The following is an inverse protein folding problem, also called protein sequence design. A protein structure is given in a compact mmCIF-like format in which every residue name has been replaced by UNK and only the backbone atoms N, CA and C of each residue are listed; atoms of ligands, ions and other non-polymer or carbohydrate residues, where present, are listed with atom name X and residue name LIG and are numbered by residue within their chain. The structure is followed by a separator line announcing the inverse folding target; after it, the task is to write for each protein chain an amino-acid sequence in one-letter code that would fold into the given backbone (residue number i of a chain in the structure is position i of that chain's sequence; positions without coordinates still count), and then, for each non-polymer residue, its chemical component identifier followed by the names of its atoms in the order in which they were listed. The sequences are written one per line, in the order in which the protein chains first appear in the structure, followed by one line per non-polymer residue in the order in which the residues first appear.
data_IF_867701271756
#
_entry.id   IF_867701271756
#
_cell.length_a   1.000
_cell.length_b   1.000
_cell.length_c   1.000
_cell.angle_alpha   90.00
_cell.angle_beta   90.00
_cell.angle_gamma   90.00
#
_symmetry.space_group_name_H-M   'P 1'
#
loop_
_entity.id
_entity.type
_entity.pdbx_description
1 polymer ?
#
# COMPACT_ATOMS: atom_id res chain seq x y z
N UNK A 1 -71.45 -41.15 -21.58
CA UNK A 1 -70.88 -40.80 -20.51
C UNK A 1 -68.59 -40.57 -20.72
N UNK A 2 -68.70 -39.74 -21.70
CA UNK A 2 -67.16 -40.08 -21.92
C UNK A 2 -66.80 -38.61 -22.24
N UNK A 3 -67.53 -36.76 -21.70
CA UNK A 3 -66.64 -35.98 -21.89
C UNK A 3 -66.44 -35.09 -21.04
N UNK A 4 -66.78 -35.65 -19.66
CA UNK A 4 -66.41 -34.99 -18.39
C UNK A 4 -65.34 -35.58 -18.32
N UNK A 5 -64.53 -37.06 -18.20
CA UNK A 5 -63.49 -37.21 -18.27
C UNK A 5 -62.42 -36.15 -18.86
N UNK A 6 -61.70 -35.94 -20.00
CA UNK A 6 -61.13 -35.20 -20.77
C UNK A 6 -60.87 -34.18 -20.00
N UNK A 7 -61.90 -33.17 -19.65
CA UNK A 7 -61.55 -31.79 -18.94
C UNK A 7 -60.75 -31.92 -17.70
N UNK A 8 -60.86 -32.76 -17.22
CA UNK A 8 -60.35 -32.77 -15.98
C UNK A 8 -59.06 -33.31 -15.76
N UNK A 9 -58.40 -33.83 -16.80
CA UNK A 9 -57.17 -34.08 -16.72
C UNK A 9 -56.59 -33.25 -17.47
N UNK A 10 -56.68 -32.20 -18.15
CA UNK A 10 -55.98 -30.95 -19.26
C UNK A 10 -55.54 -29.55 -17.50
N UNK A 11 -56.66 -29.93 -17.03
CA UNK A 11 -56.66 -29.06 -16.06
C UNK A 11 -55.17 -29.33 -14.94
N UNK A 12 -55.18 -30.54 -14.25
CA UNK A 12 -54.05 -30.70 -13.64
C UNK A 12 -53.13 -31.17 -14.42
N UNK A 13 -52.38 -31.42 -15.38
CA UNK A 13 -51.36 -31.09 -16.37
C UNK A 13 -50.47 -29.51 -16.31
N UNK A 14 -52.02 -28.26 -16.65
CA UNK A 14 -51.54 -27.20 -16.33
C UNK A 14 -50.79 -26.76 -15.01
N UNK A 15 -51.57 -27.50 -14.13
CA UNK A 15 -51.39 -26.94 -12.59
C UNK A 15 -49.45 -27.47 -12.32
N UNK A 16 -49.65 -28.92 -12.60
CA UNK A 16 -48.23 -29.18 -12.37
C UNK A 16 -46.78 -28.23 -12.93
N UNK A 17 -47.55 -28.39 -14.38
CA UNK A 17 -46.42 -27.71 -14.92
C UNK A 17 -46.11 -26.05 -15.14
N UNK A 18 -46.68 -25.14 -13.93
CA UNK A 18 -46.88 -24.22 -13.64
C UNK A 18 -46.24 -23.97 -11.95
N UNK A 19 -46.51 -25.06 -11.28
CA UNK A 19 -45.49 -25.36 -10.26
C UNK A 19 -43.88 -25.69 -10.55
N UNK A 20 -43.66 -26.15 -11.39
CA UNK A 20 -42.41 -27.05 -11.48
C UNK A 20 -41.49 -25.20 -12.07
N UNK A 21 -42.25 -24.52 -13.05
CA UNK A 21 -41.62 -23.38 -13.51
C UNK A 21 -41.13 -22.33 -12.34
N UNK A 22 -42.43 -22.50 -11.34
CA UNK A 22 -41.85 -21.56 -10.20
C UNK A 22 -40.95 -21.89 -9.26
N UNK A 23 -40.79 -23.26 -9.42
CA UNK A 23 -39.65 -23.28 -8.58
C UNK A 23 -38.23 -23.30 -8.93
N UNK A 24 -38.25 -23.44 -10.32
CA UNK A 24 -37.15 -23.58 -11.29
C UNK A 24 -36.39 -22.19 -11.05
N UNK A 25 -37.85 -20.87 -11.01
CA UNK A 25 -36.99 -20.18 -11.44
C UNK A 25 -36.51 -19.59 -9.60
N UNK A 26 -37.26 -19.95 -8.85
CA UNK A 26 -36.58 -19.68 -7.32
C UNK A 26 -35.54 -20.07 -7.01
N UNK A 27 -35.46 -21.57 -7.56
CA UNK A 27 -33.87 -22.11 -7.41
C UNK A 27 -32.63 -21.25 -8.24
N UNK A 28 -32.96 -21.02 -9.39
CA UNK A 28 -31.89 -20.03 -9.92
C UNK A 28 -31.74 -19.11 -9.79
N UNK A 29 -32.72 -17.79 -9.35
CA UNK A 29 -32.45 -16.94 -8.53
C UNK A 29 -31.81 -17.06 -7.23
N UNK A 30 -31.84 -17.82 -6.07
CA UNK A 30 -31.01 -18.09 -5.02
C UNK A 30 -29.77 -18.62 -5.38
N UNK A 31 -29.65 -19.85 -7.16
CA UNK A 31 -27.87 -19.96 -6.72
C UNK A 31 -27.49 -19.19 -7.53
N UNK A 32 -28.00 -18.64 -8.11
CA UNK A 32 -27.40 -16.89 -8.99
C UNK A 32 -26.72 -15.69 -7.56
N UNK A 33 -28.12 -15.40 -7.11
CA UNK A 33 -27.52 -14.74 -5.76
C UNK A 33 -26.80 -15.32 -5.03
N UNK A 34 -26.13 -16.47 -4.96
CA UNK A 34 -25.09 -17.38 -3.83
C UNK A 34 -23.96 -17.25 -4.39
N UNK A 35 -23.86 -17.26 -5.97
CA UNK A 35 -22.75 -16.99 -6.95
C UNK A 35 -22.56 -15.44 -7.04
N UNK A 36 -22.96 -14.79 -7.04
CA UNK A 36 -22.77 -12.97 -6.71
C UNK A 36 -22.26 -12.69 -5.25
N UNK A 37 -22.34 -13.34 -4.14
CA UNK A 37 -22.15 -12.97 -2.87
C UNK A 37 -21.12 -13.88 -3.34
N UNK A 38 -20.74 -14.79 -3.48
CA UNK A 38 -19.03 -15.19 -3.60
C UNK A 38 -18.69 -14.73 -4.02
N UNK A 39 -18.88 -14.21 -5.63
CA UNK A 39 -17.89 -13.22 -6.31
C UNK A 39 -17.28 -12.51 -6.03
N UNK A 40 -18.77 -11.22 -5.23
CA UNK A 40 -18.28 -10.40 -4.64
C UNK A 40 -16.88 -10.76 -3.41
N UNK A 41 -17.49 -11.41 -2.61
CA UNK A 41 -16.39 -12.13 -1.21
C UNK A 41 -15.30 -11.70 -2.06
N UNK A 42 -14.98 -13.08 -2.90
CA UNK A 42 -13.27 -13.13 -3.82
C UNK A 42 -12.80 -11.79 -4.20
N UNK A 43 -13.65 -11.12 -4.83
CA UNK A 43 -13.41 -9.83 -5.47
C UNK A 43 -13.03 -8.92 -4.08
N UNK A 44 -13.79 -8.97 -2.93
CA UNK A 44 -12.81 -8.10 -1.53
C UNK A 44 -11.63 -8.93 -1.35
N UNK A 45 -11.93 -10.00 -1.52
CA UNK A 45 -10.31 -10.90 -0.71
C UNK A 45 -9.26 -10.29 -1.51
N UNK A 46 -9.17 -10.48 -3.31
CA UNK A 46 -8.43 -10.07 -3.98
C UNK A 46 -7.94 -8.71 -4.14
N UNK A 47 -9.14 -7.59 -3.99
CA UNK A 47 -8.91 -6.18 -3.22
C UNK A 47 -7.51 -6.23 -1.94
N UNK A 48 -8.10 -6.65 -1.03
CA UNK A 48 -7.32 -6.64 0.06
C UNK A 48 -6.00 -7.48 -0.04
N UNK A 49 -5.63 -7.77 -0.83
CA UNK A 49 -3.85 -8.64 -1.30
C UNK A 49 -3.33 -7.79 -1.98
N UNK A 50 -3.95 -6.91 -2.75
CA UNK A 50 -3.46 -5.64 -3.74
C UNK A 50 -2.94 -4.52 -2.56
N UNK A 51 -3.72 -3.87 -1.49
CA UNK A 51 -3.53 -3.17 -0.68
C UNK A 51 -2.35 -3.49 0.48
N UNK A 52 -2.24 -5.07 1.26
CA UNK A 52 -1.65 -5.13 1.86
C UNK A 52 0.28 -5.32 1.62
N UNK A 53 0.58 -5.15 0.21
CA UNK A 53 2.01 -5.02 -0.42
C UNK A 53 2.61 -3.52 -0.93
N UNK A 54 1.82 -2.50 0.01
CA UNK A 54 2.71 -1.39 -0.33
C UNK A 54 3.43 -1.39 0.30
N UNK A 55 4.75 -1.24 0.27
CA UNK A 55 6.12 -1.34 0.86
C UNK A 55 6.16 -0.14 1.63
N UNK A 56 6.68 -0.06 2.85
CA UNK A 56 6.35 1.01 4.14
C UNK A 56 8.07 0.96 4.30
N UNK A 57 8.11 2.36 5.33
CA UNK A 57 9.57 2.73 5.49
C UNK A 57 9.43 1.57 7.01
N UNK A 58 10.34 0.59 7.41
CA UNK A 58 10.70 0.29 8.70
C UNK A 58 10.10 1.18 9.96
N UNK A 59 9.75 0.74 10.97
CA UNK A 59 9.35 1.53 11.86
C UNK A 59 10.61 2.26 12.70
N UNK A 60 11.57 1.51 12.78
CA UNK A 60 12.75 2.38 13.26
C UNK A 60 12.70 3.40 12.61
N UNK A 61 12.90 3.62 11.02
CA UNK A 61 12.91 5.21 10.79
C UNK A 61 11.90 6.14 10.97
N UNK A 62 10.59 5.62 11.38
CA UNK A 62 10.32 6.84 11.26
C UNK A 62 9.80 7.80 12.33
N UNK A 63 9.31 8.48 12.27
CA UNK A 63 9.01 9.91 13.10
C UNK A 63 10.58 11.09 12.60
N UNK A 64 10.82 11.91 13.02
CA UNK A 64 11.77 13.19 12.85
C UNK A 64 13.31 12.89 13.66
N UNK A 65 14.50 12.96 13.30
CA UNK A 65 15.64 12.69 12.83
C UNK A 65 16.37 14.30 12.71
N UNK A 66 17.01 14.72 13.75
CA UNK A 66 18.01 16.06 13.44
C UNK A 66 18.87 15.64 13.50
N UNK A 67 19.56 16.66 12.93
CA UNK A 67 21.42 17.01 13.03
C UNK A 67 21.90 18.52 13.19
N UNK A 68 22.74 18.68 13.80
CA UNK A 68 23.52 20.52 14.18
C UNK A 68 24.45 19.96 12.74
N UNK A 69 24.53 20.95 11.99
CA UNK A 69 25.65 20.95 11.15
C UNK A 69 26.39 22.14 11.52
N UNK A 70 28.02 22.37 11.42
CA UNK A 70 28.85 23.51 11.86
C UNK A 70 28.15 24.74 11.68
N UNK A 71 27.44 24.95 11.05
CA UNK A 71 27.55 26.51 10.38
C UNK A 71 26.25 27.25 11.17
N UNK A 72 25.50 26.33 12.16
CA UNK A 72 24.50 26.99 13.29
C UNK A 72 23.15 26.99 12.27
N UNK A 73 23.39 25.79 11.34
CA UNK A 73 22.35 25.20 10.68
C UNK A 73 21.79 23.81 11.12
N UNK A 74 20.29 23.55 11.64
CA UNK A 74 19.71 22.41 12.09
C UNK A 74 19.01 21.77 10.97
N UNK A 75 19.41 20.72 10.41
CA UNK A 75 18.49 20.02 9.31
C UNK A 75 17.60 18.44 10.35
N UNK A 76 16.72 18.42 9.89
CA UNK A 76 16.10 17.37 10.27
C UNK A 76 14.86 16.83 9.59
N UNK A 77 14.99 15.69 8.98
CA UNK A 77 14.20 14.79 7.93
C UNK A 77 13.18 14.00 9.04
N UNK A 78 11.67 14.13 8.59
CA UNK A 78 10.51 13.66 9.47
C UNK A 78 10.21 12.70 8.04
N UNK A 79 10.30 11.47 8.55
CA UNK A 79 9.88 10.04 7.84
C UNK A 79 8.60 9.43 8.60
N UNK A 80 7.97 9.62 6.99
CA UNK A 80 6.43 8.58 7.36
C UNK A 80 6.68 7.65 5.86
N UNK A 81 5.37 6.40 6.08
CA UNK A 81 5.36 5.28 6.10
C UNK A 81 5.83 5.48 4.48
N UNK A 82 5.65 6.65 3.75
CA UNK A 82 5.74 6.14 2.23
C UNK A 82 6.42 7.77 1.63
N UNK A 83 6.61 9.01 2.74
CA UNK A 83 7.07 9.62 2.41
C UNK A 83 8.38 10.56 3.06
N UNK A 84 8.60 11.63 3.14
CA UNK A 84 9.46 12.29 4.12
C UNK A 84 9.62 13.94 3.98
N UNK A 85 9.89 14.68 5.10
CA UNK A 85 9.93 15.66 4.94
C UNK A 85 11.20 16.37 5.29
N UNK A 86 12.06 16.95 4.67
CA UNK A 86 13.32 17.19 5.16
C UNK A 86 13.10 19.11 5.66
N UNK A 87 13.30 19.57 6.46
CA UNK A 87 13.04 21.14 6.78
C UNK A 87 14.78 21.36 7.15
N UNK A 88 15.16 22.30 6.18
CA UNK A 88 16.45 22.68 7.51
C UNK A 88 16.65 24.47 7.57
N UNK A 89 16.86 24.88 8.97
CA UNK A 89 16.80 25.98 9.70
C UNK A 89 18.85 26.54 9.62
N UNK A 90 18.75 27.62 9.30
CA UNK A 90 20.12 28.05 9.40
C UNK A 90 20.13 30.08 9.94
N UNK A 91 20.43 29.84 11.36
CA UNK A 91 20.22 31.17 11.53
C UNK A 91 20.30 32.68 10.74
N UNK A 92 21.35 32.12 9.94
CA UNK A 92 22.07 33.00 9.07
C UNK A 92 21.33 33.49 7.40
N UNK A 93 20.58 32.31 7.03
CA UNK A 93 20.69 32.14 5.55
C UNK A 93 19.05 31.72 5.30
N UNK A 94 18.59 31.46 4.23
CA UNK A 94 17.35 31.46 4.01
C UNK A 94 16.80 29.58 4.60
N UNK A 95 15.71 29.61 5.51
CA UNK A 95 15.57 27.86 5.62
C UNK A 95 15.07 27.33 3.91
N UNK A 96 14.89 26.30 4.30
CA UNK A 96 14.86 25.84 3.20
C UNK A 96 13.79 24.27 3.59
N UNK A 97 12.76 23.59 3.11
CA UNK A 97 11.66 22.73 3.76
C UNK A 97 11.36 22.27 1.93
N UNK A 98 11.43 20.58 2.31
CA UNK A 98 10.81 20.28 0.37
C UNK A 98 10.55 18.48 1.09
N UNK A 99 9.38 18.28 0.59
CA UNK A 99 8.54 16.78 0.93
C UNK A 99 9.01 16.03 -0.64
N UNK A 100 9.52 14.84 -0.13
CA UNK A 100 9.58 13.80 -1.44
C UNK A 100 8.39 12.36 -0.95
N UNK A 101 8.07 11.88 -2.47
CA UNK A 101 7.26 10.65 -1.77
C UNK A 101 8.03 9.56 -2.34
N UNK A 102 8.04 8.47 -1.60
CA UNK A 102 8.89 7.73 -1.75
C UNK A 102 7.94 6.45 -2.74
N UNK A 103 8.92 5.91 -3.68
CA UNK A 103 7.84 5.19 -4.60
C UNK A 103 8.45 4.03 -4.64
N UNK A 104 9.34 3.80 -4.01
CA UNK A 104 10.24 1.86 -3.91
C UNK A 104 11.36 1.87 -2.82
N UNK A 105 11.08 0.75 -2.25
CA UNK A 105 11.81 0.31 -1.05
C UNK A 105 12.43 -1.18 -1.34
N UNK A 106 13.84 -0.90 -1.18
CA UNK A 106 14.53 -2.01 -1.45
C UNK A 106 14.71 -2.24 0.52
N UNK A 107 14.48 -2.83 0.78
CA UNK A 107 14.42 -3.27 2.33
C UNK A 107 15.77 -4.36 2.38
N UNK A 108 16.05 -4.90 2.04
CA UNK A 108 17.40 -5.86 1.60
C UNK A 108 18.80 -5.07 1.93
N UNK A 109 18.51 -4.00 1.07
CA UNK A 109 19.72 -2.83 0.99
C UNK A 109 19.77 -1.56 1.83
N UNK A 110 18.71 -1.35 2.91
CA UNK A 110 18.65 -0.50 3.93
C UNK A 110 17.94 0.94 2.92
N UNK A 111 17.70 0.90 1.79
CA UNK A 111 17.60 1.45 0.73
C UNK A 111 15.99 1.99 0.15
N UNK A 112 16.00 3.52 0.00
CA UNK A 112 14.55 3.45 -0.59
C UNK A 112 14.96 4.81 -2.10
N UNK A 113 13.75 4.68 -3.07
CA UNK A 113 13.93 5.64 -3.81
C UNK A 113 12.87 6.34 -3.97
N UNK A 114 12.95 7.73 -4.56
CA UNK A 114 11.94 8.64 -4.30
C UNK A 114 11.20 8.90 -5.70
N UNK A 115 10.41 10.09 -5.99
CA UNK A 115 9.40 10.51 -6.97
C UNK A 115 10.77 11.39 -8.10
N UNK A 116 11.53 11.83 -7.56
CA UNK A 116 12.49 12.60 -8.68
C UNK A 116 14.06 11.35 -9.21
N UNK A 117 13.79 10.20 -8.51
CA UNK A 117 14.95 9.43 -8.84
C UNK A 117 16.06 9.46 -7.93
N UNK A 118 15.63 9.94 -7.04
CA UNK A 118 16.81 10.13 -5.63
C UNK A 118 16.88 9.05 -5.14
N UNK A 119 18.08 8.31 -4.36
CA UNK A 119 18.23 7.06 -3.81
C UNK A 119 18.58 7.54 -2.25
N UNK A 120 17.90 7.02 -1.41
CA UNK A 120 18.20 7.59 0.24
C UNK A 120 18.39 5.92 0.82
N UNK A 121 19.66 5.68 1.17
CA UNK A 121 20.12 4.67 2.20
C UNK A 121 20.57 5.16 3.51
N UNK A 122 19.90 4.20 4.43
CA UNK A 122 19.88 4.66 5.83
C UNK A 122 20.82 2.94 6.41
N UNK A 123 21.49 3.75 7.34
CA UNK A 123 21.76 2.65 8.27
C UNK A 123 22.14 3.02 9.54
N UNK A 124 21.67 2.34 10.84
CA UNK A 124 21.41 2.23 12.01
C UNK A 124 22.70 1.80 13.09
N UNK A 125 22.79 2.81 14.00
CA UNK A 125 24.36 2.64 14.95
C UNK A 125 23.82 2.79 16.56
N UNK A 126 23.22 2.06 16.84
CA UNK A 126 22.30 1.94 17.97
C UNK A 126 20.99 3.32 17.81
N UNK A 127 21.05 4.02 18.96
CA UNK A 127 20.28 5.24 18.07
C UNK A 127 20.52 6.10 17.32
N UNK A 128 21.72 6.58 16.38
CA UNK A 128 22.17 6.98 15.87
C UNK A 128 21.54 6.74 14.05
N UNK A 129 21.06 7.60 13.43
CA UNK A 129 20.59 7.19 12.17
C UNK A 129 21.68 7.73 10.98
N UNK A 130 22.54 7.11 10.04
CA UNK A 130 23.27 7.33 9.15
C UNK A 130 22.49 7.93 7.82
N UNK A 131 22.50 8.62 6.86
CA UNK A 131 21.94 8.90 5.79
C UNK A 131 22.61 8.81 4.74
N UNK A 132 22.53 8.43 4.11
CA UNK A 132 23.18 8.37 2.15
C UNK A 132 22.07 9.35 1.53
N UNK A 133 22.31 10.38 0.58
CA UNK A 133 21.41 10.80 -0.48
C UNK A 133 22.21 11.36 -2.04
N UNK A 134 21.94 10.33 -2.87
CA UNK A 134 22.55 10.78 -4.37
C UNK A 134 21.56 12.22 -4.61
N UNK A 135 22.34 12.54 -5.83
CA UNK A 135 21.76 13.65 -6.38
C UNK A 135 20.60 13.05 -7.22
N UNK A 136 19.29 13.94 -7.54
CA UNK A 136 17.72 13.49 -8.96
C UNK A 136 18.21 13.08 -9.74
N UNK A 137 17.49 11.83 -10.33
CA UNK A 137 17.71 11.32 -11.43
C UNK A 137 19.23 10.44 -11.60
N UNK A 138 19.91 10.04 -10.68
CA UNK A 138 21.10 9.30 -10.34
C UNK A 138 20.55 7.74 -10.50
N UNK A 139 21.67 6.98 -10.75
CA UNK A 139 21.80 5.62 -10.84
C UNK A 139 21.83 4.92 -9.29
N UNK A 140 21.20 4.01 -9.20
CA UNK A 140 21.64 3.01 -7.87
C UNK A 140 22.45 3.43 -6.87
N UNK A 141 22.96 3.94 -5.88
CA UNK A 141 24.35 3.65 -5.24
C UNK A 141 25.20 2.16 -5.13
N UNK A 142 25.90 2.20 -5.29
CA UNK A 142 26.70 0.92 -4.76
C UNK A 142 27.75 1.14 -3.75
N UNK A 143 27.50 0.89 -2.19
CA UNK A 143 27.94 1.52 -1.02
C UNK A 143 29.05 0.05 -0.68
N UNK A 144 30.06 0.39 -0.03
CA UNK A 144 31.08 -0.35 0.38
C UNK A 144 30.19 -0.55 2.11
N UNK A 145 30.90 -1.52 2.67
CA UNK A 145 30.16 -2.44 3.80
C UNK A 145 30.49 -1.80 4.85
N UNK A 146 31.08 -0.48 5.47
CA UNK A 146 30.97 0.33 6.53
C UNK A 146 30.76 2.38 6.11
N UNK A 147 30.22 2.45 4.90
CA UNK A 147 29.78 3.78 4.24
C UNK A 147 29.49 4.60 4.91
N UNK A 148 28.92 4.17 6.14
CA UNK A 148 28.29 5.32 7.35
C UNK A 148 29.43 6.07 8.22
N UNK A 149 30.44 5.43 8.25
CA UNK A 149 31.32 5.69 9.18
C UNK A 149 31.91 7.02 8.76
N UNK A 150 31.80 7.80 7.58
CA UNK A 150 32.10 9.34 6.97
C UNK A 150 30.89 10.32 6.76
N UNK A 151 29.68 9.25 7.22
CA UNK A 151 28.42 10.52 7.11
C UNK A 151 27.81 11.16 8.00
N UNK A 152 26.50 11.83 7.61
CA UNK A 152 26.31 13.17 9.02
C UNK A 152 25.69 12.16 10.33
N UNK A 153 25.65 12.34 11.17
CA UNK A 153 25.07 11.30 12.10
C UNK A 153 23.75 11.93 12.36
N UNK A 154 22.57 11.41 12.42
CA UNK A 154 20.83 11.70 12.96
C UNK A 154 20.83 11.41 14.05
N UNK A 155 20.08 12.14 14.97
CA UNK A 155 19.81 11.64 16.27
C UNK A 155 17.94 11.78 16.24
N UNK A 156 17.58 11.07 16.98
CA UNK A 156 15.81 11.15 16.91
C UNK A 156 15.69 12.12 17.83
N UNK A 157 14.38 12.91 17.40
CA UNK A 157 14.14 14.15 18.24
C UNK A 157 12.75 13.53 19.26
#
# INVERSE_FOLDING_TARGET
MLQENISRNDSIFSCKVSEKNKLYEIFHKNVLLKIIFAAILLFFICLSCDIVNTPSLPDELLGSWSQNVVKGCTQTYTFRSHDYTFYEYCIYTRSTTYDEKIEEIFEDEDMFRTSDNTYMVWHFEGSILYLYKTNPNSTKPVLGSNWWSGYSAWTKK
#
